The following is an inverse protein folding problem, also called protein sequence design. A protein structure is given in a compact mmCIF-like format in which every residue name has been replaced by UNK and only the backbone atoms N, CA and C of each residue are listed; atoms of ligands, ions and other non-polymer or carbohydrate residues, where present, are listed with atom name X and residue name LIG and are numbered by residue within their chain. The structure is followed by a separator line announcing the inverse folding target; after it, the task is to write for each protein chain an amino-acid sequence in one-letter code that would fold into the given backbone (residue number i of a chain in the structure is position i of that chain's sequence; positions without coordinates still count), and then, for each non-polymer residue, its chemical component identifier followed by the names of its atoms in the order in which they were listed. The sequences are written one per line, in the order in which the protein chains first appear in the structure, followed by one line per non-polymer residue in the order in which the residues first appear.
data_IF_100924624858
#
_entry.id   IF_100924624858
#
_cell.length_a   1.000
_cell.length_b   1.000
_cell.length_c   1.000
_cell.angle_alpha   90.00
_cell.angle_beta   90.00
_cell.angle_gamma   90.00
#
_symmetry.space_group_name_H-M   'P 1'
#
loop_
_entity.id
_entity.type
_entity.pdbx_description
1 polymer ?
#
# COMPACT_ATOMS: atom_id res chain seq x y z
N UNK A 1 12.58 -7.58 3.24
CA UNK A 1 12.15 -6.54 2.63
C UNK A 1 13.22 -6.12 1.32
N UNK A 2 12.41 -5.65 0.10
CA UNK A 2 13.40 -5.21 -1.01
C UNK A 2 12.66 -3.78 -1.10
N UNK A 3 13.49 -2.79 -1.84
CA UNK A 3 13.13 -1.23 -2.00
C UNK A 3 13.95 -1.21 -3.23
N UNK A 4 13.25 -0.12 -4.41
CA UNK A 4 14.00 -0.10 -5.32
C UNK A 4 13.05 1.36 -6.04
N UNK A 5 13.73 2.17 -6.53
CA UNK A 5 13.11 3.17 -7.22
C UNK A 5 12.75 2.48 -8.93
N UNK A 6 11.56 2.27 -9.07
CA UNK A 6 10.62 1.79 -10.07
C UNK A 6 10.04 2.52 -11.24
N UNK A 7 9.82 3.79 -10.50
CA UNK A 7 8.53 4.74 -11.93
C UNK A 7 9.11 6.20 -11.90
N UNK A 8 8.77 6.65 -12.72
CA UNK A 8 9.13 7.83 -13.30
C UNK A 8 8.37 8.92 -12.76
N UNK A 9 8.40 9.99 -12.62
CA UNK A 9 7.40 11.12 -11.64
C UNK A 9 6.08 11.20 -12.62
N UNK A 10 6.14 11.22 -14.45
CA UNK A 10 5.37 10.60 -15.21
C UNK A 10 4.44 9.78 -15.08
N UNK A 11 4.91 8.77 -14.89
CA UNK A 11 4.51 7.48 -14.80
C UNK A 11 3.59 7.56 -13.20
N UNK A 12 4.17 7.85 -12.18
CA UNK A 12 3.43 8.36 -10.79
C UNK A 12 2.32 9.28 -10.66
N UNK A 13 2.16 9.99 -11.69
CA UNK A 13 1.03 11.22 -12.16
C UNK A 13 -0.11 10.06 -13.00
N UNK A 14 0.38 9.61 -14.07
CA UNK A 14 -0.22 8.22 -14.43
C UNK A 14 -0.95 7.34 -13.72
N UNK A 15 -0.38 6.97 -12.77
CA UNK A 15 -0.86 6.20 -11.90
C UNK A 15 -2.49 6.66 -11.20
N UNK A 16 -1.64 8.07 -10.46
CA UNK A 16 -2.75 8.79 -10.26
C UNK A 16 -3.92 8.93 -10.54
N UNK A 17 -3.95 9.06 -11.92
CA UNK A 17 -4.96 9.30 -12.49
C UNK A 17 -6.37 8.04 -12.34
N UNK A 18 -6.29 6.87 -11.94
CA UNK A 18 -7.19 5.59 -11.76
C UNK A 18 -7.53 5.96 -10.24
N UNK A 19 -7.33 7.11 -9.27
CA UNK A 19 -7.95 7.36 -8.39
C UNK A 19 -9.15 8.07 -8.52
N UNK A 20 -9.95 8.11 -8.14
CA UNK A 20 -11.31 8.50 -8.95
C UNK A 20 -12.15 9.56 -7.31
N UNK A 21 -12.79 8.77 -6.64
CA UNK A 21 -12.86 9.68 -5.25
C UNK A 21 -12.51 9.02 -3.65
N UNK A 22 -12.00 9.43 -3.42
CA UNK A 22 -11.51 9.34 -1.79
C UNK A 22 -12.81 8.91 -0.83
N UNK A 23 -12.43 7.92 0.06
CA UNK A 23 -13.04 8.09 1.32
C UNK A 23 -12.33 8.20 2.33
N UNK A 24 -12.76 8.41 3.89
CA UNK A 24 -12.08 8.12 4.53
C UNK A 24 -11.75 7.02 4.77
N UNK A 25 -10.54 7.30 5.08
CA UNK A 25 -10.42 4.95 5.16
C UNK A 25 -10.52 4.70 7.26
N UNK A 26 -10.82 2.99 7.07
CA UNK A 26 -11.12 2.37 7.99
C UNK A 26 -10.12 1.31 8.67
N UNK A 27 -10.33 1.08 10.01
CA UNK A 27 -9.55 0.27 10.40
C UNK A 27 -10.62 -0.83 10.99
N UNK A 28 -10.59 -2.45 10.00
CA UNK A 28 -11.24 -3.35 11.10
C UNK A 28 -10.08 -3.65 11.83
N UNK A 29 -11.04 -3.85 13.51
CA UNK A 29 -10.65 -4.59 14.61
C UNK A 29 -11.78 -5.77 14.90
N UNK A 30 -10.83 -7.04 14.48
CA UNK A 30 -11.19 -8.29 15.18
C UNK A 30 -11.58 -8.11 16.43
N UNK A 31 -12.68 -8.13 16.86
CA UNK A 31 -13.36 -7.70 18.65
C UNK A 31 -13.66 -9.29 18.80
N UNK A 32 -12.74 -9.95 19.62
CA UNK A 32 -13.42 -11.35 19.97
C UNK A 32 -14.63 -11.79 19.27
N UNK A 33 -13.56 -12.89 18.25
CA UNK A 33 -14.63 -14.29 17.13
C UNK A 33 -15.93 -14.00 16.95
N UNK A 34 -16.28 -13.15 17.35
CA UNK A 34 -17.10 -12.68 16.41
C UNK A 34 -18.17 -12.13 15.46
N UNK A 35 -18.32 -12.37 14.30
CA UNK A 35 -18.25 -11.96 13.01
C UNK A 35 -19.12 -10.46 12.75
N UNK A 36 -18.86 -9.82 13.27
CA UNK A 36 -19.06 -8.28 12.92
C UNK A 36 -17.54 -7.63 13.43
N UNK A 37 -17.43 -7.28 11.40
CA UNK A 37 -15.76 -6.77 11.79
C UNK A 37 -16.29 -4.83 11.64
N UNK A 38 -16.02 -4.16 13.05
CA UNK A 38 -16.54 -3.00 13.30
C UNK A 38 -15.55 -1.92 12.71
N UNK A 39 -15.78 -1.37 11.67
CA UNK A 39 -15.10 -0.29 10.92
C UNK A 39 -15.29 1.17 11.53
N UNK A 40 -13.32 1.36 11.69
CA UNK A 40 -13.95 2.96 12.41
C UNK A 40 -13.45 4.18 11.52
N UNK A 41 -13.97 4.74 11.18
CA UNK A 41 -13.09 5.90 10.41
C UNK A 41 -12.15 6.55 11.68
N UNK A 42 -11.34 7.34 11.10
CA UNK A 42 -10.55 8.14 11.86
C UNK A 42 -10.33 7.77 13.07
N UNK A 43 -9.85 6.53 13.39
CA UNK A 43 -9.39 6.17 14.50
C UNK A 43 -8.35 6.80 15.13
N UNK A 44 -7.95 6.77 16.54
CA UNK A 44 -7.16 7.14 17.22
C UNK A 44 -5.21 6.16 16.32
N UNK A 45 -5.79 5.32 15.70
CA UNK A 45 -4.69 4.62 14.90
C UNK A 45 -4.31 4.72 13.52
N UNK A 46 -5.40 5.49 13.06
CA UNK A 46 -5.35 5.61 11.43
C UNK A 46 -6.31 6.79 11.25
N UNK A 47 -5.49 7.97 10.46
CA UNK A 47 -6.23 9.20 9.46
C UNK A 47 -5.54 9.10 8.37
N UNK A 48 -6.03 9.21 7.12
CA UNK A 48 -5.89 8.85 5.98
C UNK A 48 -7.51 8.69 5.05
N UNK A 49 -7.41 9.21 3.88
CA UNK A 49 -8.55 8.63 2.95
C UNK A 49 -7.93 7.94 2.02
N UNK A 50 -9.02 6.82 1.43
CA UNK A 50 -8.34 5.33 0.58
C UNK A 50 -9.73 5.83 -0.71
N UNK A 51 -9.15 5.75 -1.99
CA UNK A 51 -9.89 4.67 -2.59
C UNK A 51 -9.34 3.59 -3.15
N UNK A 52 -10.10 2.19 -3.18
CA UNK A 52 -10.27 1.26 -3.82
C UNK A 52 -10.54 0.89 -4.82
N UNK A 53 -9.51 0.65 -5.85
CA UNK A 53 -9.97 0.12 -7.40
C UNK A 53 -9.84 -1.49 -7.51
N UNK A 54 -9.47 -2.04 -6.25
CA UNK A 54 -9.59 -3.58 -6.42
C UNK A 54 -9.18 -4.40 -7.12
N UNK A 55 -9.12 -5.45 -8.18
CA UNK A 55 -8.56 -5.78 -9.42
C UNK A 55 -7.68 -5.12 -10.04
N UNK A 56 -6.65 -4.87 -10.58
CA UNK A 56 -6.16 -4.14 -11.51
C UNK A 56 -6.19 -5.05 -13.08
N UNK A 57 -6.79 -4.71 -14.06
CA UNK A 57 -7.50 -4.92 -15.24
C UNK A 57 -6.65 -3.86 -16.25
N UNK A 58 -6.71 -4.70 -17.94
CA UNK A 58 -6.17 -4.01 -18.79
C UNK A 58 -4.89 -3.65 -18.76
N UNK A 59 -4.95 -2.68 -19.55
CA UNK A 59 -3.47 -1.89 -19.69
C UNK A 59 -2.83 -1.20 -18.09
N UNK A 60 -3.74 -0.83 -17.19
CA UNK A 60 -2.60 -1.12 -15.33
C UNK A 60 -2.45 -2.45 -15.08
N UNK A 61 -2.76 -3.68 -15.29
CA UNK A 61 -2.52 -4.61 -14.70
C UNK A 61 -0.84 -4.78 -15.38
N UNK A 62 -1.05 -4.87 -16.85
CA UNK A 62 0.29 -5.31 -17.56
C UNK A 62 0.98 -4.34 -17.48
N UNK A 63 1.15 -3.09 -17.19
CA UNK A 63 2.10 -1.50 -16.91
C UNK A 63 2.83 -2.48 -15.12
N UNK A 64 1.92 -2.84 -14.22
CA UNK A 64 2.00 -2.82 -12.89
C UNK A 64 2.73 -4.14 -13.08
N UNK A 65 2.62 -5.40 -13.69
CA UNK A 65 3.04 -6.07 -13.36
C UNK A 65 4.79 -6.32 -14.31
N UNK A 66 5.02 -5.38 -15.22
CA UNK A 66 6.10 -5.52 -15.80
C UNK A 66 7.18 -4.59 -15.10
N UNK A 67 6.99 -3.80 -14.70
CA UNK A 67 7.26 -2.64 -13.75
C UNK A 67 7.50 -3.37 -12.28
N UNK A 68 7.06 -4.40 -11.61
CA UNK A 68 6.98 -4.66 -10.62
C UNK A 68 7.72 -6.14 -10.26
N UNK A 69 8.08 -6.58 -11.43
CA UNK A 69 8.68 -7.98 -11.61
C UNK A 69 10.17 -8.44 -11.60
N UNK A 70 10.80 -7.24 -11.27
CA UNK A 70 12.09 -7.12 -10.71
C UNK A 70 12.33 -6.95 -9.45
N UNK A 71 11.09 -6.31 -8.58
CA UNK A 71 10.90 -6.69 -7.02
C UNK A 71 10.70 -7.97 -6.55
N UNK A 72 10.41 -9.03 -7.08
CA UNK A 72 9.43 -10.29 -7.26
C UNK A 72 7.81 -10.20 -7.18
N UNK A 73 7.33 -9.50 -8.06
CA UNK A 73 5.85 -9.43 -8.29
C UNK A 73 5.68 -10.29 -9.44
N UNK A 74 5.26 -11.70 -9.94
CA UNK A 74 5.49 -12.78 -10.87
C UNK A 74 4.18 -12.58 -11.79
N UNK A 75 3.09 -12.13 -10.83
CA UNK A 75 1.62 -12.61 -11.35
C UNK A 75 0.71 -11.62 -10.36
N UNK A 76 -0.44 -11.04 -10.86
CA UNK A 76 -1.18 -10.15 -10.32
C UNK A 76 -2.44 -10.67 -9.55
N UNK A 77 -2.49 -11.91 -9.58
CA UNK A 77 -3.62 -13.17 -9.25
C UNK A 77 -4.02 -12.68 -8.11
N UNK A 78 -4.89 -12.46 -7.44
CA UNK A 78 -5.62 -12.40 -6.16
C UNK A 78 -4.83 -11.00 -5.75
N UNK A 79 -4.42 -10.16 -6.39
CA UNK A 79 -4.12 -8.33 -5.81
C UNK A 79 -5.21 -7.68 -5.31
N UNK A 80 -4.88 -6.81 -4.29
CA UNK A 80 -5.74 -5.81 -4.25
C UNK A 80 -5.05 -4.50 -4.55
N UNK A 81 -5.83 -3.38 -4.80
CA UNK A 81 -5.02 -1.94 -5.21
C UNK A 81 -5.55 -0.89 -4.44
N UNK A 82 -5.09 0.31 -3.53
CA UNK A 82 -5.67 0.64 -2.86
C UNK A 82 -4.73 1.97 -2.89
N UNK A 83 -5.06 3.01 -3.35
CA UNK A 83 -4.53 4.63 -3.22
C UNK A 83 -5.08 5.04 -1.59
N UNK A 84 -3.64 5.50 -1.24
CA UNK A 84 -4.20 6.01 0.14
C UNK A 84 -3.10 7.59 0.07
N UNK A 85 -4.07 8.70 0.75
CA UNK A 85 -3.86 10.34 0.30
C UNK A 85 -4.34 10.16 2.29
N UNK A 86 -2.96 10.96 2.37
CA UNK A 86 -2.68 11.67 3.99
C UNK A 86 -2.41 13.05 3.92
N UNK A 87 -3.24 13.79 4.37
CA UNK A 87 -3.57 15.37 4.71
C UNK A 87 -2.22 15.65 5.95
N UNK A 88 -2.55 16.29 5.90
CA UNK A 88 -2.01 17.35 6.89
C UNK A 88 -2.06 16.88 8.98
N UNK A 89 -1.62 16.07 9.23
CA UNK A 89 -2.39 15.43 10.52
C UNK A 89 -2.51 14.22 9.95
N UNK A 90 -1.85 13.78 9.01
CA UNK A 90 -2.63 12.01 8.77
C UNK A 90 -1.65 11.17 8.93
N UNK A 91 -1.76 10.06 9.14
CA UNK A 91 -0.77 8.88 9.88
C UNK A 91 -1.17 7.39 9.88
N UNK A 92 -0.42 6.65 10.31
CA UNK A 92 -0.77 5.13 10.26
C UNK A 92 -0.17 4.85 11.61
N UNK A 93 -0.56 4.14 12.77
CA UNK A 93 -0.14 3.71 13.49
C UNK A 93 0.43 2.86 13.22
N UNK A 94 1.52 2.18 14.24
CA UNK A 94 2.25 0.40 14.00
C UNK A 94 1.45 -0.16 13.77
N UNK A 95 1.69 -1.51 12.83
CA UNK A 95 0.45 -2.24 12.73
C UNK A 95 1.25 -3.46 11.49
N UNK A 96 0.40 -4.71 11.24
CA UNK A 96 0.48 -5.83 10.40
C UNK A 96 -0.44 -5.68 9.76
N UNK A 97 -0.40 -5.92 8.33
CA UNK A 97 -1.90 -6.10 7.45
C UNK A 97 -2.07 -7.49 7.84
N UNK A 98 -3.75 -7.79 7.08
CA UNK A 98 -4.06 -8.62 7.82
C UNK A 98 -3.86 -10.02 7.30
N UNK A 99 -4.48 -11.21 8.28
CA UNK A 99 -4.26 -12.56 8.05
C UNK A 99 -4.22 -12.98 6.79
N UNK A 100 -5.13 -12.64 5.94
CA UNK A 100 -5.54 -12.89 4.35
C UNK A 100 -4.35 -12.59 3.30
N UNK A 101 -3.53 -11.61 4.07
CA UNK A 101 -2.09 -10.88 2.68
C UNK A 101 -1.04 -11.72 2.85
N UNK A 102 -0.48 -11.84 1.89
CA UNK A 102 1.01 -12.46 1.61
C UNK A 102 2.11 -11.75 1.93
N UNK A 103 2.05 -10.88 0.60
CA UNK A 103 2.96 -9.74 0.87
C UNK A 103 2.32 -8.04 0.44
N UNK A 104 2.98 -7.40 0.68
CA UNK A 104 2.77 -5.51 0.97
C UNK A 104 3.39 -4.96 -0.14
N UNK A 105 3.51 -4.46 -0.89
CA UNK A 105 3.96 -3.12 -1.90
C UNK A 105 3.14 -1.81 -2.02
N UNK A 106 4.19 -1.17 -1.46
CA UNK A 106 3.89 0.68 -1.41
C UNK A 106 4.93 1.06 -2.35
N UNK A 107 4.11 1.46 -3.29
CA UNK A 107 4.45 2.37 -4.38
C UNK A 107 4.51 4.09 -3.86
N UNK A 108 5.09 4.81 -3.78
CA UNK A 108 5.86 6.77 -3.70
C UNK A 108 4.88 7.45 -4.51
N UNK A 109 4.24 7.95 -4.58
CA UNK A 109 3.31 8.59 -5.63
C UNK A 109 3.45 10.28 -5.57
N UNK A 110 3.98 10.68 -4.27
CA UNK A 110 4.15 12.02 -3.87
C UNK A 110 5.66 12.03 -4.24
N UNK A 111 6.00 13.48 -4.64
CA UNK A 111 7.29 13.97 -4.97
C UNK A 111 7.86 14.20 -3.01
N UNK A 112 8.79 13.91 -3.05
CA UNK A 112 9.14 14.62 -1.55
C UNK A 112 9.55 15.67 -1.22
N UNK A 113 9.11 16.55 -1.95
CA UNK A 113 9.36 18.41 -1.86
C UNK A 113 8.37 18.67 -1.41
N UNK A 114 6.68 17.77 -1.71
CA UNK A 114 5.48 17.97 -1.92
C UNK A 114 4.71 18.07 0.15
N UNK A 115 5.69 17.46 0.56
CA UNK A 115 4.84 17.13 1.82
C UNK A 115 6.52 17.19 2.83
N UNK A 116 6.50 17.07 4.14
CA UNK A 116 6.75 16.86 5.25
C UNK A 116 6.20 15.85 6.23
N UNK A 117 7.15 15.51 7.45
CA UNK A 117 6.70 14.10 7.81
C UNK A 117 6.43 12.74 7.08
N UNK A 118 5.26 12.43 7.50
CA UNK A 118 4.67 10.83 6.77
C UNK A 118 5.81 10.60 6.29
N UNK A 119 6.84 9.74 7.22
CA UNK A 119 7.73 8.89 6.90
C UNK A 119 6.91 7.28 6.97
N UNK A 120 7.09 6.60 5.98
CA UNK A 120 7.11 5.19 6.12
C UNK A 120 8.28 4.36 6.89
N UNK A 121 7.99 3.72 7.65
CA UNK A 121 8.78 2.73 8.81
C UNK A 121 8.86 1.61 8.53
N UNK A 122 9.28 0.30 7.95
CA UNK A 122 9.38 -0.74 7.81
C UNK A 122 9.91 -1.65 8.86
N UNK A 123 9.72 -2.53 9.50
CA UNK A 123 10.64 -3.17 10.42
C UNK A 123 11.79 -2.08 11.43
N UNK A 124 11.67 -1.08 11.65
CA UNK A 124 12.48 0.17 12.20
C UNK A 124 13.20 0.74 10.56
N UNK A 125 13.10 0.09 10.06
CA UNK A 125 13.89 1.09 8.91
C UNK A 125 12.71 2.38 8.09
N UNK A 126 13.59 3.37 8.09
CA UNK A 126 13.02 4.61 7.35
C UNK A 126 13.07 4.09 5.69
N UNK A 127 12.05 4.53 5.52
CA UNK A 127 11.83 4.38 3.95
C UNK A 127 11.66 5.44 2.73
N UNK A 128 12.94 5.35 1.65
CA UNK A 128 12.94 6.54 1.44
C UNK A 128 11.83 7.18 0.42
N UNK A 129 11.23 8.17 0.58
CA UNK A 129 10.65 9.40 0.23
C UNK A 129 10.58 9.75 -1.60
N UNK A 130 11.68 9.08 -2.08
CA UNK A 130 11.82 9.72 -3.79
C UNK A 130 10.44 9.18 -4.35
N UNK A 131 9.96 10.02 -5.26
CA UNK A 131 9.08 9.54 -6.00
C UNK A 131 9.10 8.37 -6.83
N UNK A 132 8.34 7.49 -6.94
CA UNK A 132 8.52 6.68 -7.39
C UNK A 132 9.18 5.03 -6.95
N UNK A 133 9.97 5.21 -5.61
CA UNK A 133 10.34 4.36 -4.86
C UNK A 133 9.27 3.58 -4.36
N UNK A 134 9.53 2.17 -4.93
CA UNK A 134 8.77 1.10 -4.49
C UNK A 134 9.30 0.49 -3.13
N UNK A 135 8.67 -0.06 -2.13
CA UNK A 135 8.69 -1.21 -1.10
C UNK A 135 8.17 -2.13 -0.93
N UNK A 136 8.29 -3.82 -0.73
CA UNK A 136 7.74 -5.39 -0.91
C UNK A 136 8.75 -5.34 0.15
N UNK A 137 7.59 -5.91 1.24
CA UNK A 137 7.90 -6.96 2.43
C UNK A 137 6.58 -7.78 2.71
N UNK A 138 6.81 -8.55 3.56
CA UNK A 138 5.46 -9.31 3.89
C UNK A 138 4.66 -8.77 4.79
N UNK A 139 3.21 -9.24 4.26
CA UNK A 139 2.03 -8.69 5.19
C UNK A 139 2.13 -8.44 6.22
N UNK A 140 2.78 -9.57 6.86
CA UNK A 140 3.07 -9.78 8.62
C UNK A 140 4.27 -8.92 9.07
N UNK A 141 4.97 -8.11 8.33
CA UNK A 141 6.02 -7.18 9.29
C UNK A 141 5.61 -6.09 9.50
N UNK A 142 5.88 -5.67 10.72
CA UNK A 142 5.27 -4.18 11.59
C UNK A 142 6.02 -2.95 10.45
N UNK A 143 4.92 -2.41 10.15
CA UNK A 143 5.30 -1.09 9.73
C UNK A 143 4.42 0.36 10.67
N UNK A 144 4.60 0.88 9.86
CA UNK A 144 3.68 2.17 9.98
C UNK A 144 4.08 3.71 9.46
N UNK A 145 2.92 4.63 9.30
CA UNK A 145 3.46 6.14 8.45
C UNK A 145 3.12 6.91 9.96
N UNK A 146 4.20 7.66 10.01
CA UNK A 146 4.34 8.83 11.21
C UNK A 146 3.22 10.05 10.58
N UNK A 147 3.97 10.75 11.38
CA UNK A 147 2.30 11.78 11.13
C UNK A 147 3.32 13.21 9.93
N UNK A 148 2.05 13.35 8.89
CA UNK A 148 2.45 14.04 7.89
C UNK A 148 2.17 15.43 8.53
N UNK A 149 3.12 16.52 8.36
CA UNK A 149 3.48 17.97 8.83
C UNK A 149 2.95 19.05 8.25
N UNK A 150 3.07 18.71 7.00
CA UNK A 150 2.73 19.64 5.65
C UNK A 150 2.69 18.92 4.50
N UNK A 151 1.67 19.70 3.92
CA UNK A 151 1.07 19.04 2.32
C UNK A 151 0.62 17.83 2.41
N UNK A 152 0.85 17.48 1.25
CA UNK A 152 0.24 15.77 1.04
C UNK A 152 0.82 14.48 0.72
N UNK A 153 0.63 13.10 1.44
CA UNK A 153 1.44 12.09 0.66
C UNK A 153 0.55 11.61 -0.02
N UNK A 154 0.57 10.84 -1.43
CA UNK A 154 0.27 9.94 -1.92
C UNK A 154 0.57 8.80 -1.78
N UNK A 155 0.46 7.24 -2.00
CA UNK A 155 0.78 6.46 -2.29
C UNK A 155 -0.12 5.07 -3.30
N UNK A 156 0.31 4.11 -3.73
CA UNK A 156 -0.54 3.02 -4.16
C UNK A 156 -0.06 1.83 -3.73
N UNK A 157 -0.90 1.33 -2.99
CA UNK A 157 -0.67 -0.21 -2.13
C UNK A 157 -1.23 -1.31 -2.49
N UNK A 158 -0.74 -2.32 -2.83
CA UNK A 158 -1.05 -3.60 -3.64
C UNK A 158 -0.49 -4.99 -2.84
N UNK A 159 -1.87 -5.23 -2.52
CA UNK A 159 -1.61 -6.57 -1.70
C UNK A 159 -1.65 -7.63 -2.22
N UNK A 160 -1.30 -8.67 -2.39
CA UNK A 160 -1.12 -10.41 -2.57
C UNK A 160 -1.93 -11.03 -1.88
N UNK A 161 -3.06 -11.97 -1.83
CA UNK A 161 -3.42 -13.16 -1.43
C UNK A 161 -2.62 -14.02 -1.03
N UNK A 162 -3.01 -14.74 0.30
CA UNK A 162 -1.68 -16.04 0.59
C UNK A 162 -2.64 -17.19 -0.59
N UNK A 163 -1.96 -17.50 -1.59
CA UNK A 163 -2.43 -19.00 -2.56
C UNK A 163 -2.81 -20.39 -1.39
N UNK A 164 -3.58 -20.99 -1.90
CA UNK A 164 -3.97 -22.32 -1.41
C UNK A 164 -2.48 -23.10 -1.55
N UNK A 165 -2.37 -23.72 -0.01
CA UNK A 165 -1.13 -24.66 -0.22
C UNK A 165 -1.22 -25.49 -1.69
N UNK A 166 -2.13 -25.82 -1.66
CA UNK A 166 -2.08 -26.84 -3.34
C UNK A 166 -1.55 -26.13 -4.63
N UNK A 167 -1.92 -24.94 -4.61
CA UNK A 167 -0.98 -24.19 -6.00
C UNK A 167 0.33 -23.95 -5.82
N UNK A 168 1.16 -24.25 -5.15
CA UNK A 168 2.61 -24.33 -4.36
C UNK A 168 3.61 -25.33 -5.26
N UNK A 169 2.73 -26.82 -5.65
CA UNK A 169 3.12 -28.30 -6.20
C UNK A 169 2.97 -28.08 -7.62
N UNK A 170 3.18 -27.15 -8.47
CA UNK A 170 3.17 -26.97 -10.34
C UNK A 170 4.23 -26.09 -10.63
N UNK A 171 5.14 -25.89 -9.59
CA UNK A 171 6.46 -24.81 -10.30
C UNK A 171 7.73 -25.65 -9.70
N UNK A 172 8.16 -26.89 -10.06
CA UNK A 172 9.27 -27.40 -10.14
C UNK A 172 9.44 -27.64 -11.17
#
# INVERSE_FOLDING_TARGET
MREKILFTEEECKWLLTHAKEYSPSTVSYDIEKKSNLTHIHNSKDRLSEEYGLGKPEGKLASFLLEKLKPIGFINLKGTFLNYLRYYKGGFFAKHIDGPERHKTCIIQLSSQDNYSGGDLIVNNEVISKKIGNTVIFSSNTYHELTKVKKGIRECLVIWTKKGNLKERKVLI
#
